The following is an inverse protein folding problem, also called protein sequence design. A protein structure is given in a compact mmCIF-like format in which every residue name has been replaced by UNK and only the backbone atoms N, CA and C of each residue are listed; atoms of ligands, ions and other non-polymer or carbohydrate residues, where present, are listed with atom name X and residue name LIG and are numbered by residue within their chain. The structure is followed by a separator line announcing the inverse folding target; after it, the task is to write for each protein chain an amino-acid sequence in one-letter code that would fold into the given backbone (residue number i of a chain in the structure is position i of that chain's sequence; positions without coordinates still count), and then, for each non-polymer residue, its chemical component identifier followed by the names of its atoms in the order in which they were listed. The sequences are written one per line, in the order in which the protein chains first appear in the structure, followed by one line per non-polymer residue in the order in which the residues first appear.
data_IF_936455047592
#
_entry.id   IF_936455047592
#
_cell.length_a   1.000
_cell.length_b   1.000
_cell.length_c   1.000
_cell.angle_alpha   90.00
_cell.angle_beta   90.00
_cell.angle_gamma   90.00
#
_symmetry.space_group_name_H-M   'P 1'
#
loop_
_entity.id
_entity.type
_entity.pdbx_description
1 polymer ?
#
# COMPACT_ATOMS: atom_id res chain seq x y z
N UNK A 1 -19.60 42.82 1.81
CA UNK A 1 -19.51 41.86 0.38
C UNK A 1 -19.41 39.92 0.97
N UNK A 2 -20.13 39.61 1.21
CA UNK A 2 -20.69 38.48 1.92
C UNK A 2 -19.56 37.19 0.97
N UNK A 3 -17.85 36.91 2.01
CA UNK A 3 -17.11 35.83 1.63
C UNK A 3 -17.83 34.53 1.59
N UNK A 4 -19.00 34.50 2.37
CA UNK A 4 -19.43 33.12 2.30
C UNK A 4 -19.95 32.52 0.75
N UNK A 5 -20.95 33.48 0.38
CA UNK A 5 -21.60 33.65 -0.86
C UNK A 5 -20.70 33.37 -2.32
N UNK A 6 -19.38 34.33 -1.97
CA UNK A 6 -18.12 34.02 -3.17
C UNK A 6 -18.06 33.15 -3.03
N UNK A 7 -17.40 32.55 -1.96
CA UNK A 7 -16.82 30.80 -1.54
C UNK A 7 -17.56 29.55 -2.59
N UNK A 8 -18.75 29.63 -1.66
CA UNK A 8 -19.83 28.79 -1.84
C UNK A 8 -20.37 28.82 -3.43
N UNK A 9 -20.24 30.41 -4.43
CA UNK A 9 -20.52 29.74 -5.91
C UNK A 9 -19.58 29.63 -6.31
N UNK A 10 -18.26 29.50 -5.96
CA UNK A 10 -17.03 29.00 -6.53
C UNK A 10 -16.68 27.48 -6.48
N UNK A 11 -16.72 27.23 -5.34
CA UNK A 11 -16.48 25.94 -4.93
C UNK A 11 -18.36 24.87 -5.76
N UNK A 12 -19.52 25.28 -5.92
CA UNK A 12 -20.22 24.80 -6.71
C UNK A 12 -20.14 25.10 -7.90
N UNK A 13 -19.43 25.67 -8.54
CA UNK A 13 -18.74 25.79 -9.95
C UNK A 13 -17.57 24.75 -10.35
N UNK A 14 -16.83 25.03 -9.55
CA UNK A 14 -15.16 24.70 -10.14
C UNK A 14 -15.03 22.83 -9.11
N UNK A 15 -15.98 22.86 -7.86
CA UNK A 15 -15.86 21.94 -6.92
C UNK A 15 -14.63 21.83 -6.51
N UNK A 16 -14.18 21.16 -5.45
CA UNK A 16 -13.08 20.78 -4.41
C UNK A 16 -11.30 21.85 -4.78
N UNK A 17 -10.88 22.82 -3.83
CA UNK A 17 -10.16 23.88 -4.68
C UNK A 17 -9.07 23.48 -3.53
N UNK A 18 -7.57 23.63 -3.50
CA UNK A 18 -6.83 23.59 -3.05
C UNK A 18 -6.42 25.35 -2.04
N UNK A 19 -5.72 24.95 -1.14
CA UNK A 19 -5.96 26.72 -0.54
C UNK A 19 -5.03 27.43 -1.12
N UNK A 20 -4.57 27.25 -1.56
CA UNK A 20 -3.55 28.35 -2.75
C UNK A 20 -4.68 28.47 -4.00
N UNK A 21 -5.13 27.75 -4.36
CA UNK A 21 -5.99 28.28 -5.66
C UNK A 21 -7.11 29.09 -4.99
N UNK A 22 -7.85 28.94 -3.81
CA UNK A 22 -9.06 29.85 -3.02
C UNK A 22 -8.44 31.03 -2.60
N UNK A 23 -7.15 30.93 -2.61
CA UNK A 23 -6.42 32.41 -2.12
C UNK A 23 -6.34 33.23 -3.07
N UNK A 24 -5.60 32.81 -4.06
CA UNK A 24 -5.62 33.31 -5.43
C UNK A 24 -6.81 34.12 -6.02
N UNK A 25 -7.88 33.12 -5.94
CA UNK A 25 -9.33 33.73 -6.57
C UNK A 25 -9.70 34.69 -5.60
N UNK A 26 -9.40 34.44 -4.07
CA UNK A 26 -9.79 35.81 -3.11
C UNK A 26 -9.04 36.83 -3.63
N UNK A 27 -8.04 36.80 -3.95
CA UNK A 27 -6.89 38.06 -4.02
C UNK A 27 -7.33 38.70 -5.12
N UNK A 28 -7.71 38.17 -6.36
CA UNK A 28 -8.04 38.91 -7.31
C UNK A 28 -9.79 39.48 -6.87
N UNK A 29 -10.57 38.71 -6.43
CA UNK A 29 -12.33 39.39 -6.38
C UNK A 29 -12.44 40.33 -5.50
N UNK A 30 -11.19 40.32 -4.23
CA UNK A 30 -11.50 41.29 -3.42
C UNK A 30 -10.44 42.18 -3.67
N UNK A 31 -9.29 42.49 -4.05
CA UNK A 31 -8.61 43.65 -4.31
C UNK A 31 -7.47 43.33 -3.52
N UNK A 32 -7.20 42.37 -2.75
CA UNK A 32 -6.66 41.83 -1.46
C UNK A 32 -5.35 41.26 -1.53
N UNK A 33 -4.46 41.42 -0.70
CA UNK A 33 -2.85 40.72 -0.76
C UNK A 33 -3.31 39.10 -0.17
N UNK A 34 -2.57 38.08 -0.44
CA UNK A 34 -2.98 37.03 -0.46
C UNK A 34 -2.41 36.28 1.13
N UNK A 35 -1.69 37.60 2.03
CA UNK A 35 -1.69 37.50 3.38
C UNK A 35 -3.16 37.68 4.15
N UNK A 36 -3.67 38.61 3.68
CA UNK A 36 -4.97 39.16 4.43
C UNK A 36 -6.05 38.43 4.02
N UNK A 37 -6.23 38.03 2.49
CA UNK A 37 -7.09 36.89 2.65
C UNK A 37 -6.43 35.17 3.51
N UNK A 38 -5.42 34.96 3.51
CA UNK A 38 -5.24 33.75 4.67
C UNK A 38 -6.15 34.24 6.34
N UNK A 39 -5.46 35.38 6.99
CA UNK A 39 -6.33 36.20 7.81
C UNK A 39 -7.63 35.80 7.86
N UNK A 40 -8.66 36.57 6.47
CA UNK A 40 -9.67 36.32 6.55
C UNK A 40 -10.00 35.37 6.67
N UNK A 41 -9.34 33.98 6.14
CA UNK A 41 -10.12 33.12 5.39
C UNK A 41 -9.78 32.19 7.05
N UNK A 42 -8.85 32.64 7.93
CA UNK A 42 -8.56 31.61 9.16
C UNK A 42 -9.64 31.83 10.15
N UNK A 43 -10.29 33.49 10.34
CA UNK A 43 -11.23 34.02 10.75
C UNK A 43 -12.76 33.51 10.27
N UNK A 44 -12.70 33.41 9.40
CA UNK A 44 -14.20 33.04 8.46
C UNK A 44 -14.34 31.61 8.94
N UNK A 45 -13.38 30.26 9.03
CA UNK A 45 -13.62 28.95 9.26
C UNK A 45 -14.00 28.85 11.17
N UNK A 46 -13.39 29.42 11.65
CA UNK A 46 -13.51 29.54 13.12
C UNK A 46 -14.96 29.75 13.34
N UNK A 47 -16.16 30.55 12.10
CA UNK A 47 -17.04 30.88 12.81
C UNK A 47 -18.53 29.85 11.93
N UNK A 48 -17.80 29.62 10.78
CA UNK A 48 -18.94 29.13 9.88
C UNK A 48 -18.57 27.51 9.59
N UNK A 49 -19.96 26.74 9.38
CA UNK A 49 -19.89 25.59 9.60
C UNK A 49 -19.95 24.38 7.57
N UNK A 50 -20.67 25.73 6.88
CA UNK A 50 -21.11 25.47 5.52
C UNK A 50 -19.98 24.62 4.55
N UNK A 51 -18.62 25.05 4.90
CA UNK A 51 -17.53 24.52 4.00
C UNK A 51 -16.50 23.88 4.80
N UNK A 52 -16.17 23.26 4.31
CA UNK A 52 -15.66 21.59 4.70
C UNK A 52 -13.80 21.87 4.49
N UNK A 53 -13.33 22.19 5.48
CA UNK A 53 -11.60 22.00 5.45
C UNK A 53 -11.05 20.78 5.39
N UNK A 54 -10.78 19.98 4.15
CA UNK A 54 -10.25 19.02 4.26
C UNK A 54 -9.29 18.63 5.50
N UNK A 55 -9.04 17.63 5.97
CA UNK A 55 -8.01 17.00 7.18
C UNK A 55 -6.59 16.39 5.88
N UNK A 56 -6.99 16.11 4.84
CA UNK A 56 -6.08 16.22 3.97
C UNK A 56 -4.87 17.05 3.86
N UNK A 57 -3.70 16.99 4.03
CA UNK A 57 -2.78 17.54 3.71
C UNK A 57 -2.05 17.61 2.97
N UNK A 58 -1.54 18.29 1.83
CA UNK A 58 -0.89 17.88 0.44
C UNK A 58 0.12 19.41 0.58
N UNK A 59 1.55 18.93 -0.70
CA UNK A 59 2.85 19.87 0.11
C UNK A 59 2.46 21.47 0.50
N UNK A 60 3.47 22.06 1.72
CA UNK A 60 3.28 22.98 1.93
C UNK A 60 2.03 23.37 3.58
N UNK A 61 1.82 22.36 3.96
CA UNK A 61 0.32 22.02 4.54
C UNK A 61 -1.03 23.17 3.85
N UNK A 62 -0.82 22.68 2.51
CA UNK A 62 -2.10 22.60 1.90
C UNK A 62 -3.29 22.13 2.08
N UNK A 63 -4.44 22.91 2.49
CA UNK A 63 -5.54 21.78 2.73
C UNK A 63 -6.43 21.84 1.24
N UNK A 64 -7.52 20.90 0.72
CA UNK A 64 -8.65 21.44 -0.22
C UNK A 64 -10.00 22.21 1.06
N UNK A 65 -10.63 22.71 -0.11
CA UNK A 65 -11.95 23.44 0.82
C UNK A 65 -13.17 23.17 -0.32
N UNK A 66 -13.97 22.39 0.50
CA UNK A 66 -15.75 21.62 -0.38
C UNK A 66 -16.91 22.12 0.23
N UNK A 67 -17.47 21.82 -0.19
CA UNK A 67 -18.93 21.62 0.68
C UNK A 67 -19.84 20.62 0.43
N UNK A 68 -20.44 20.75 1.42
CA UNK A 68 -21.05 19.47 1.76
C UNK A 68 -21.89 18.57 0.53
N UNK A 69 -21.66 17.21 0.38
CA UNK A 69 -21.88 16.91 -1.10
C UNK A 69 -20.75 17.03 -2.13
N UNK A 70 -19.49 17.35 -1.80
CA UNK A 70 -18.79 17.07 -2.61
C UNK A 70 -17.69 16.11 -2.39
N UNK A 71 -17.77 15.11 -1.60
CA UNK A 71 -17.11 14.26 -1.35
C UNK A 71 -16.86 13.25 -2.16
N UNK A 72 -17.33 12.89 -3.46
CA UNK A 72 -17.11 11.88 -4.46
C UNK A 72 -16.06 13.14 -4.92
N UNK A 73 -16.05 14.26 -5.71
CA UNK A 73 -15.55 15.09 -6.19
C UNK A 73 -14.24 15.45 -5.84
N UNK A 74 -13.97 15.29 -4.56
CA UNK A 74 -13.16 15.21 -4.04
C UNK A 74 -12.32 14.10 -4.22
N UNK A 75 -12.60 12.94 -3.99
CA UNK A 75 -11.84 11.63 -4.17
C UNK A 75 -11.74 11.64 -5.72
N UNK A 76 -11.95 11.77 -6.58
CA UNK A 76 -11.97 11.79 -7.87
C UNK A 76 -10.95 12.33 -7.98
N UNK A 77 -10.72 14.00 -7.59
CA UNK A 77 -9.85 14.88 -7.86
C UNK A 77 -8.66 13.84 -7.33
N UNK A 78 -8.27 13.51 -6.21
CA UNK A 78 -7.36 13.13 -5.47
C UNK A 78 -6.59 11.64 -6.73
N UNK A 79 -7.82 10.96 -6.68
CA UNK A 79 -7.16 9.68 -7.41
C UNK A 79 -6.75 10.52 -9.28
N UNK A 80 -6.87 11.29 -9.69
CA UNK A 80 -6.91 11.67 -11.07
C UNK A 80 -5.91 12.34 -11.24
N UNK A 81 -5.76 14.29 -9.91
CA UNK A 81 -4.61 14.91 -10.23
C UNK A 81 -3.33 14.51 -9.06
N UNK A 82 -3.81 13.63 -7.99
CA UNK A 82 -2.67 13.78 -6.82
C UNK A 82 -1.93 12.21 -6.91
N UNK A 83 -2.12 11.62 -8.57
CA UNK A 83 -1.38 10.43 -7.70
C UNK A 83 0.21 10.31 -7.72
N UNK A 84 0.59 11.43 -7.60
CA UNK A 84 2.22 11.69 -6.64
C UNK A 84 2.15 11.62 -5.70
N UNK A 85 1.14 11.69 -5.29
CA UNK A 85 1.09 11.44 -3.50
C UNK A 85 0.53 10.42 -2.90
N UNK A 86 1.24 9.87 -1.78
CA UNK A 86 0.41 8.48 -1.20
C UNK A 86 -0.92 8.32 -0.96
N UNK A 87 -1.65 9.12 -0.57
CA UNK A 87 -3.30 9.07 -0.78
C UNK A 87 -3.62 8.84 -2.15
N UNK A 88 -3.13 10.02 -2.87
CA UNK A 88 -3.89 9.34 -4.40
C UNK A 88 -3.64 7.92 -4.87
N UNK A 89 -2.30 7.59 -4.79
CA UNK A 89 -2.56 6.10 -5.21
C UNK A 89 -2.84 5.19 -4.01
N UNK A 90 -3.01 5.54 -2.90
CA UNK A 90 -3.82 4.70 -2.26
C UNK A 90 -5.65 4.46 -2.76
N UNK A 91 -5.97 5.80 -3.35
CA UNK A 91 -7.38 5.70 -3.50
C UNK A 91 -7.58 5.07 -5.13
N UNK A 92 -6.41 5.19 -5.83
CA UNK A 92 -6.35 4.76 -6.92
C UNK A 92 -6.91 3.52 -6.73
N UNK A 93 -5.71 2.86 -6.23
CA UNK A 93 -5.50 1.29 -5.97
C UNK A 93 -7.48 0.56 -5.31
N UNK A 94 -7.21 1.17 -4.08
CA UNK A 94 -8.61 1.09 -3.70
C UNK A 94 -9.67 1.02 -4.75
N UNK A 95 -9.63 1.88 -5.35
CA UNK A 95 -11.02 1.77 -6.49
C UNK A 95 -10.54 0.71 -7.64
N UNK A 96 -9.53 -0.16 -7.84
CA UNK A 96 -9.19 -0.69 -8.16
C UNK A 96 -9.34 -2.46 -7.84
N UNK A 97 -9.37 -2.46 -6.55
CA UNK A 97 -9.01 -3.63 -6.04
C UNK A 97 -10.24 -3.56 -4.84
N UNK A 98 -11.16 -3.02 -4.75
CA UNK A 98 -12.25 -2.42 -4.21
C UNK A 98 -12.00 -2.59 -2.32
N UNK A 99 -10.85 -2.87 -1.85
CA UNK A 99 -10.82 -3.38 -0.59
C UNK A 99 -9.18 -3.55 -0.56
N UNK A 100 -8.35 -3.07 0.20
CA UNK A 100 -7.30 -3.15 0.83
C UNK A 100 -6.74 -4.21 2.01
N UNK A 101 -6.14 -4.92 2.10
CA UNK A 101 -5.46 -5.13 3.69
C UNK A 101 -4.66 -4.33 3.73
N UNK A 102 -4.08 -4.15 5.53
CA UNK A 102 -3.66 -3.32 6.24
C UNK A 102 -1.92 -3.76 5.24
N UNK A 103 -1.64 -5.10 5.69
CA UNK A 103 -0.10 -5.17 4.81
C UNK A 103 -0.15 -4.56 3.04
N UNK A 104 -0.82 -4.73 2.46
CA UNK A 104 -0.81 -4.11 1.32
C UNK A 104 -1.09 -2.43 0.80
N UNK A 105 -2.07 -1.60 2.20
CA UNK A 105 -1.74 -0.09 1.97
C UNK A 105 -0.67 0.26 2.80
N UNK A 106 0.22 -0.61 3.58
CA UNK A 106 1.90 -0.20 3.86
C UNK A 106 2.60 -0.23 2.56
N UNK A 107 2.28 -1.38 1.29
CA UNK A 107 3.25 -1.05 0.37
C UNK A 107 2.65 -0.21 -0.59
N UNK A 108 1.40 0.36 -0.66
CA UNK A 108 1.02 0.95 -1.89
C UNK A 108 1.35 2.53 -1.10
N UNK A 109 0.99 2.82 0.02
CA UNK A 109 1.78 4.17 0.74
C UNK A 109 3.42 4.71 0.76
N UNK A 110 3.96 3.56 1.00
CA UNK A 110 5.50 3.21 0.99
C UNK A 110 6.27 4.23 2.24
N UNK A 111 5.12 4.47 2.86
CA UNK A 111 5.69 5.55 4.45
C UNK A 111 5.99 4.75 5.52
N UNK A 112 6.30 5.28 6.67
CA UNK A 112 7.25 5.06 8.29
C UNK A 112 5.51 4.59 8.84
N UNK A 113 5.43 3.89 9.16
CA UNK A 113 4.42 3.19 10.44
C UNK A 113 3.72 3.80 11.30
N UNK A 114 4.84 4.54 11.88
CA UNK A 114 4.75 5.29 13.01
C UNK A 114 5.18 6.89 12.65
N UNK A 115 5.14 8.13 13.61
CA UNK A 115 5.21 9.36 13.15
C UNK A 115 7.14 9.09 12.98
N UNK A 116 7.82 9.78 11.92
CA UNK A 116 9.06 9.70 11.71
C UNK A 116 9.38 11.23 11.28
N UNK A 117 11.02 11.48 11.48
CA UNK A 117 11.15 13.18 11.29
C UNK A 117 10.87 13.38 9.62
N UNK A 118 10.00 14.65 9.71
CA UNK A 118 10.16 14.94 8.18
C UNK A 118 9.18 14.21 7.18
N UNK A 119 8.89 12.83 7.53
CA UNK A 119 8.00 11.96 6.99
C UNK A 119 6.60 11.69 7.88
N UNK A 120 5.39 11.70 6.64
CA UNK A 120 4.06 11.41 7.69
C UNK A 120 4.02 9.98 7.75
N UNK A 121 3.19 9.55 8.68
CA UNK A 121 2.96 7.94 9.03
C UNK A 121 1.99 7.64 8.44
N UNK A 122 1.80 6.35 7.91
CA UNK A 122 0.56 5.29 7.24
C UNK A 122 -0.64 5.93 8.33
N UNK A 123 -0.62 5.93 9.91
CA UNK A 123 -1.90 6.23 10.64
C UNK A 123 -2.07 7.62 10.24
N UNK A 124 -1.20 8.50 10.55
CA UNK A 124 -1.59 9.97 9.89
C UNK A 124 -2.90 9.88 8.67
N UNK A 125 -2.06 9.00 7.33
CA UNK A 125 -2.70 9.10 6.26
C UNK A 125 -4.43 8.99 6.60
N UNK A 126 -4.31 7.53 7.33
CA UNK A 126 -5.74 7.25 6.93
C UNK A 126 -6.62 7.88 7.80
N UNK A 127 -5.83 8.66 9.37
CA UNK A 127 -6.85 9.45 10.10
C UNK A 127 -7.33 10.28 9.60
N UNK A 128 -6.62 10.74 8.00
CA UNK A 128 -7.00 12.01 7.41
C UNK A 128 -8.43 11.67 6.52
N UNK A 129 -7.68 10.81 6.15
CA UNK A 129 -9.05 10.12 4.86
C UNK A 129 -10.37 9.40 5.60
N UNK A 130 -10.58 9.20 7.21
CA UNK A 130 -11.33 8.68 7.96
C UNK A 130 -11.94 9.72 7.88
N UNK A 131 -11.63 10.98 8.38
CA UNK A 131 -12.06 12.56 9.23
C UNK A 131 -12.58 12.91 7.60
N UNK A 132 -12.51 12.79 6.71
CA UNK A 132 -12.63 13.35 5.39
C UNK A 132 -13.83 12.82 4.64
N UNK A 133 -14.39 11.40 5.50
CA UNK A 133 -15.15 10.25 5.58
C UNK A 133 -14.89 9.68 4.09
N UNK A 134 -13.19 9.38 3.33
CA UNK A 134 -13.18 8.83 2.20
C UNK A 134 -12.75 7.48 2.33
N UNK A 135 -12.50 7.28 3.68
CA UNK A 135 -12.65 5.42 3.77
C UNK A 135 -13.27 5.21 4.94
N UNK A 136 -13.26 3.90 5.56
CA UNK A 136 -13.64 2.85 6.30
C UNK A 136 -12.38 1.79 6.87
N UNK A 137 -11.59 1.99 7.79
CA UNK A 137 -11.37 0.75 8.39
C UNK A 137 -12.52 -0.39 8.87
N UNK A 138 -12.36 -1.58 8.61
CA UNK A 138 -12.68 -2.90 9.65
C UNK A 138 -11.82 -3.91 9.33
N UNK A 139 -12.07 -4.03 10.61
CA UNK A 139 -11.80 -4.78 11.48
C UNK A 139 -10.65 -4.19 12.76
N UNK A 140 -10.41 -3.57 12.70
CA UNK A 140 -9.07 -2.38 13.10
C UNK A 140 -8.28 -3.19 14.55
N UNK A 141 -7.17 -3.49 14.68
CA UNK A 141 -6.47 -4.29 15.17
C UNK A 141 -6.41 -5.86 15.08
N UNK A 142 -7.83 -6.15 14.40
CA UNK A 142 -7.59 -7.33 14.17
C UNK A 142 -6.56 -7.84 12.81
N UNK A 143 -6.18 -9.34 12.94
CA UNK A 143 -5.36 -9.89 11.62
C UNK A 143 -6.38 -9.60 10.42
N UNK A 144 -7.37 -9.41 10.53
CA UNK A 144 -8.78 -9.28 9.41
C UNK A 144 -8.65 -7.78 8.88
N UNK A 145 -7.69 -6.93 9.32
CA UNK A 145 -8.11 -5.57 9.35
C UNK A 145 -8.01 -4.97 8.05
N UNK A 146 -9.22 -4.55 6.93
CA UNK A 146 -8.81 -3.66 5.83
C UNK A 146 -9.89 -2.64 5.92
N UNK A 147 -9.14 -2.06 4.42
CA UNK A 147 -8.96 -0.89 4.32
C UNK A 147 -10.53 -0.39 3.20
N UNK A 148 -11.65 -0.09 3.00
CA UNK A 148 -12.24 0.19 1.82
C UNK A 148 -12.74 1.96 1.82
N UNK A 149 -13.14 2.40 0.93
CA UNK A 149 -14.00 3.39 0.62
C UNK A 149 -15.43 3.69 1.60
N UNK A 150 -15.79 4.83 1.82
CA UNK A 150 -17.07 4.79 2.63
C UNK A 150 -18.12 4.72 2.13
N UNK A 151 -19.71 4.18 2.61
CA UNK A 151 -20.23 3.22 2.10
C UNK A 151 -20.94 4.25 0.74
N UNK A 152 -20.72 6.12 1.16
CA UNK A 152 -20.87 6.54 -0.02
C UNK A 152 -20.34 6.72 -1.23
N UNK A 153 -19.50 6.18 -0.98
CA UNK A 153 -18.20 6.18 -2.32
C UNK A 153 -18.06 5.07 -2.50
N UNK A 154 -18.55 4.15 -2.11
CA UNK A 154 -18.68 2.82 -2.38
C UNK A 154 -20.33 2.82 -3.41
N UNK A 155 -20.99 3.21 -2.94
CA UNK A 155 -22.35 3.09 -3.92
C UNK A 155 -21.68 4.27 -5.04
N UNK A 156 -20.94 5.55 -5.11
CA UNK A 156 -20.42 6.39 -5.84
C UNK A 156 -19.58 5.08 -7.22
N UNK A 157 -19.12 4.38 -6.57
CA UNK A 157 -18.01 4.09 -7.78
C UNK A 157 -18.40 2.69 -8.11
N UNK A 158 -19.35 2.14 -7.44
CA UNK A 158 -20.42 0.71 -7.67
C UNK A 158 -19.68 -0.08 -7.04
N UNK A 159 -18.82 -0.26 -6.15
CA UNK A 159 -18.13 -1.38 -5.05
C UNK A 159 -19.10 -1.81 -4.27
N UNK A 160 -18.70 -2.92 -4.38
CA UNK A 160 -19.87 -4.37 -3.38
C UNK A 160 -18.37 -5.13 -3.05
N UNK A 161 -17.65 -5.29 -1.45
CA UNK A 161 -17.04 -5.74 -0.98
C UNK A 161 -17.68 -7.31 -0.34
N UNK A 162 -17.64 -8.14 -1.26
CA UNK A 162 -18.32 -9.85 -0.57
C UNK A 162 -17.45 -10.57 0.34
N UNK A 163 -18.08 -10.98 1.55
CA UNK A 163 -17.12 -11.40 2.20
C UNK A 163 -16.14 -12.82 1.59
N UNK A 164 -16.85 -13.36 0.57
CA UNK A 164 -15.93 -14.41 -0.27
C UNK A 164 -14.89 -13.90 -0.66
N UNK A 165 -14.65 -12.30 -1.31
CA UNK A 165 -13.35 -11.60 -1.47
C UNK A 165 -12.71 -11.31 -0.91
N UNK A 166 -12.79 -11.04 0.45
CA UNK A 166 -12.11 -10.90 1.19
C UNK A 166 -11.02 -12.77 1.88
N UNK A 167 -11.97 -13.12 1.70
CA UNK A 167 -11.25 -14.84 2.47
C UNK A 167 -10.73 -15.32 1.34
N UNK A 168 -10.86 -15.21 0.06
CA UNK A 168 -10.00 -15.47 -1.50
C UNK A 168 -8.86 -14.76 -1.52
N UNK A 169 -9.07 -13.39 -0.99
CA UNK A 169 -8.11 -12.95 -0.99
C UNK A 169 -6.50 -12.79 0.22
N UNK A 170 -7.31 -13.39 1.70
CA UNK A 170 -6.32 -13.82 2.63
C UNK A 170 -5.62 -14.69 2.10
N UNK A 171 -6.08 -16.04 1.46
CA UNK A 171 -5.83 -17.04 1.00
C UNK A 171 -4.53 -16.51 -0.08
N UNK A 172 -4.72 -16.30 -0.61
CA UNK A 172 -3.71 -15.70 -1.64
C UNK A 172 -2.55 -14.73 -1.30
N UNK A 173 -2.64 -14.27 -0.12
CA UNK A 173 -1.64 -13.53 1.07
C UNK A 173 -0.68 -14.76 1.90
N UNK A 174 -1.46 -15.32 2.07
CA UNK A 174 -1.16 -16.93 2.86
C UNK A 174 0.23 -17.25 1.68
N UNK A 175 -0.78 -17.83 0.21
CA UNK A 175 -0.07 -18.08 -0.09
C UNK A 175 1.45 -17.42 -0.76
N UNK A 176 1.45 -16.41 -0.60
CA UNK A 176 2.31 -15.47 -0.88
C UNK A 176 3.70 -15.43 -0.28
N UNK A 177 3.31 -15.69 1.48
CA UNK A 177 3.93 -15.32 2.45
C UNK A 177 4.57 -17.21 1.98
N UNK A 178 3.86 -17.94 1.93
CA UNK A 178 4.83 -19.80 1.46
C UNK A 178 5.52 -19.37 0.06
N UNK A 179 5.54 -18.44 -0.65
CA UNK A 179 6.42 -18.47 -1.78
C UNK A 179 7.92 -17.44 -1.44
N UNK A 180 7.51 -16.31 -0.46
CA UNK A 180 8.37 -15.59 -0.10
C UNK A 180 9.68 -16.59 0.70
N UNK A 181 9.23 -17.16 1.68
CA UNK A 181 9.58 -18.48 2.61
C UNK A 181 10.82 -19.09 1.35
N UNK A 182 10.26 -19.47 0.87
CA UNK A 182 10.98 -20.86 -0.62
C UNK A 182 11.95 -19.71 -1.22
N UNK A 183 11.49 -18.40 -1.59
CA UNK A 183 12.50 -17.60 -2.23
C UNK A 183 13.86 -17.14 -1.49
N UNK A 184 13.13 -16.94 -0.04
CA UNK A 184 14.43 -16.62 0.77
C UNK A 184 15.28 -17.89 1.29
N UNK A 185 14.94 -18.94 1.63
CA UNK A 185 15.41 -20.78 2.00
C UNK A 185 16.38 -20.57 0.62
N UNK A 186 15.65 -20.92 -0.73
CA UNK A 186 17.00 -20.66 -2.20
C UNK A 186 17.95 -20.05 -1.84
N UNK A 187 17.96 -18.70 -1.67
CA UNK A 187 18.65 -17.56 -1.70
C UNK A 187 19.63 -17.79 -0.56
N UNK A 188 19.49 -18.21 0.74
CA UNK A 188 20.33 -18.53 1.86
C UNK A 188 20.72 -19.95 1.46
N UNK A 189 20.56 -21.06 1.00
CA UNK A 189 21.41 -22.07 0.00
C UNK A 189 22.41 -21.92 -0.60
N UNK A 190 22.19 -20.59 -2.23
CA UNK A 190 23.18 -19.77 -2.53
C UNK A 190 23.64 -19.09 -2.09
N UNK A 191 24.26 -19.13 -0.76
CA UNK A 191 24.77 -17.86 0.00
C UNK A 191 24.96 -16.49 -0.44
N UNK A 192 23.68 -16.45 -0.72
CA UNK A 192 22.88 -14.53 -1.47
C UNK A 192 22.69 -14.17 -0.21
N UNK A 193 22.13 -14.59 0.55
CA UNK A 193 21.24 -14.26 1.89
C UNK A 193 22.32 -14.76 3.29
N UNK A 194 22.17 -14.39 3.81
CA UNK A 194 22.58 -14.80 5.39
C UNK A 194 21.86 -15.79 6.29
N UNK A 195 22.17 -16.61 7.03
CA UNK A 195 20.90 -17.23 7.49
C UNK A 195 20.40 -17.31 8.66
N UNK A 196 21.21 -16.31 9.11
CA UNK A 196 20.83 -15.80 10.81
C UNK A 196 20.35 -14.67 10.66
N UNK A 197 20.37 -13.67 9.86
CA UNK A 197 19.82 -12.42 9.51
C UNK A 197 18.48 -12.37 8.61
N UNK A 198 17.92 -12.92 8.18
CA UNK A 198 16.95 -12.95 7.17
C UNK A 198 15.71 -13.14 7.91
N UNK A 199 14.95 -12.00 7.63
CA UNK A 199 14.10 -12.34 8.47
C UNK A 199 12.64 -11.79 7.60
N UNK A 200 11.22 -12.31 7.63
CA UNK A 200 9.96 -12.40 6.95
C UNK A 200 9.00 -11.89 7.60
N UNK A 201 7.89 -11.21 6.81
CA UNK A 201 7.04 -10.79 7.58
C UNK A 201 5.65 -12.12 7.22
N UNK A 202 4.93 -12.20 8.82
CA UNK A 202 4.20 -13.37 8.63
C UNK A 202 2.51 -12.73 8.74
N UNK A 203 1.86 -13.07 7.84
CA UNK A 203 0.25 -12.20 7.58
C UNK A 203 -0.21 -12.76 9.40
N UNK A 204 -0.14 -13.72 9.79
CA UNK A 204 -0.95 -13.78 11.05
C UNK A 204 -0.36 -13.00 12.21
N UNK A 205 0.81 -12.55 12.22
CA UNK A 205 0.95 -11.61 13.51
C UNK A 205 0.12 -10.87 13.46
N UNK A 206 -0.66 -9.89 12.36
CA UNK A 206 -1.25 -8.58 12.60
C UNK A 206 -0.74 -7.63 12.35
N UNK A 207 -1.16 -6.11 12.57
CA UNK A 207 -0.72 -5.39 12.42
C UNK A 207 0.51 -4.99 13.38
N UNK A 208 -0.12 -5.00 15.05
CA UNK A 208 1.04 -4.57 15.76
C UNK A 208 2.20 -5.23 15.81
N UNK A 209 2.60 -6.18 15.48
CA UNK A 209 3.44 -7.39 15.49
C UNK A 209 4.62 -7.22 14.20
N UNK A 210 4.66 -6.59 13.51
CA UNK A 210 5.40 -6.41 11.93
C UNK A 210 6.83 -5.91 12.03
N UNK A 211 7.33 -6.49 11.91
CA UNK A 211 9.33 -6.01 12.03
C UNK A 211 8.78 -4.60 10.77
N UNK A 212 9.83 -3.39 11.29
CA UNK A 212 9.94 -2.50 10.75
C UNK A 212 11.38 -2.31 10.15
N UNK A 213 11.67 -1.79 9.38
CA UNK A 213 13.11 -1.17 8.71
C UNK A 213 12.87 0.20 8.78
N UNK A 214 13.27 1.02 9.24
CA UNK A 214 13.60 2.63 9.57
C UNK A 214 12.27 2.89 9.38
N UNK A 215 10.92 2.51 10.69
CA UNK A 215 10.10 2.33 10.64
C UNK A 215 8.84 1.92 9.50
N UNK A 216 9.48 1.44 7.98
CA UNK A 216 9.23 1.38 7.08
C UNK A 216 8.18 -0.33 6.97
N UNK A 217 7.45 -0.65 6.66
CA UNK A 217 6.77 -2.05 6.30
C UNK A 217 7.84 -2.67 5.41
N UNK A 218 8.05 -3.95 5.03
CA UNK A 218 8.79 -4.75 4.29
C UNK A 218 8.46 -6.38 3.87
N UNK A 219 8.31 -7.15 3.36
CA UNK A 219 7.88 -8.37 3.55
C UNK A 219 8.87 -8.95 3.95
N UNK A 220 9.82 -8.92 3.54
CA UNK A 220 11.47 -9.45 3.56
C UNK A 220 12.06 -8.84 3.79
N UNK A 221 13.23 -8.98 4.78
CA UNK A 221 14.82 -8.34 4.92
C UNK A 221 16.10 -9.21 4.96
N UNK A 222 17.08 -8.98 4.39
CA UNK A 222 18.60 -10.03 5.21
C UNK A 222 19.60 -9.49 4.35
N UNK A 223 20.54 -9.85 4.25
CA UNK A 223 22.28 -9.02 4.45
C UNK A 223 22.64 -10.08 3.16
N UNK A 224 22.99 -9.60 2.13
CA UNK A 224 24.05 -10.27 1.58
C UNK A 224 25.95 -9.85 1.66
N UNK A 225 26.61 -10.97 1.57
CA UNK A 225 27.50 -10.87 1.68
C UNK A 225 28.60 -11.17 0.67
N UNK A 226 28.19 -11.69 -0.27
CA UNK A 226 28.84 -12.03 -1.87
C UNK A 226 30.03 -10.74 -2.22
N UNK A 227 31.42 -11.41 -2.64
CA UNK A 227 32.13 -10.48 -2.62
C UNK A 227 32.24 -9.48 -3.43
N UNK A 228 31.45 -9.41 -4.44
CA UNK A 228 30.85 -8.50 -5.75
C UNK A 228 30.27 -7.44 -5.41
N UNK A 229 29.19 -7.65 -4.57
CA UNK A 229 28.33 -7.17 -3.70
C UNK A 229 28.35 -5.82 -2.52
N UNK A 230 29.13 -6.66 -1.80
CA UNK A 230 29.50 -6.39 -0.47
C UNK A 230 30.91 -5.39 -0.68
N UNK A 231 30.33 -4.24 -0.27
CA UNK A 231 31.77 -3.18 -0.10
C UNK A 231 32.51 -3.65 0.70
N UNK A 232 34.14 -3.39 0.60
CA UNK A 232 35.12 -3.85 1.24
C UNK A 232 35.62 -2.17 1.81
N UNK A 233 35.59 -2.03 2.94
CA UNK A 233 36.02 -0.95 3.88
C UNK A 233 36.51 -0.92 4.68
N UNK A 234 37.95 -0.31 4.75
CA UNK A 234 39.26 -1.01 5.40
C UNK A 234 39.90 -2.19 5.91
N UNK A 235 39.78 -3.23 4.69
CA UNK A 235 39.61 -4.60 4.54
C UNK A 235 38.81 -5.38 5.36
N UNK A 236 37.75 -4.85 5.55
CA UNK A 236 36.41 -5.53 5.91
C UNK A 236 35.24 -5.30 4.78
N UNK A 237 34.24 -6.98 4.98
CA UNK A 237 33.51 -6.40 3.84
C UNK A 237 32.45 -6.55 5.12
N UNK A 238 31.35 -5.02 4.36
CA UNK A 238 30.13 -4.67 5.00
C UNK A 238 28.98 -5.31 3.82
N UNK A 239 27.84 -5.87 4.86
CA UNK A 239 26.83 -6.58 4.14
C UNK A 239 25.80 -5.69 3.25
N UNK A 240 25.02 -5.52 2.35
CA UNK A 240 24.54 -4.71 1.58
C UNK A 240 23.15 -5.88 1.73
N UNK A 241 22.35 -4.63 2.46
CA UNK A 241 20.53 -5.24 2.76
C UNK A 241 19.90 -5.49 1.74
N UNK A 242 19.27 -6.24 1.76
CA UNK A 242 18.29 -6.78 0.77
C UNK A 242 17.00 -6.64 1.67
N UNK A 243 16.26 -5.81 0.42
CA UNK A 243 14.72 -5.13 0.66
C UNK A 243 14.01 -6.50 -0.33
N UNK A 244 12.95 -6.56 0.01
CA UNK A 244 11.58 -7.92 -0.62
C UNK A 244 10.72 -6.97 -0.38
N UNK A 245 9.70 -7.18 -1.33
CA UNK A 245 8.57 -6.57 -1.38
C UNK A 245 7.70 -7.74 -2.92
N UNK A 246 6.72 -8.40 -2.31
CA UNK A 246 6.02 -8.85 -3.16
C UNK A 246 4.63 -8.91 -3.46
N UNK A 247 4.44 -9.11 -4.76
CA UNK A 247 3.24 -8.89 -5.27
C UNK A 247 2.51 -9.67 -6.58
N UNK A 248 2.07 -11.14 -5.61
CA UNK A 248 1.68 -12.34 -6.35
C UNK A 248 0.33 -12.46 -7.01
N UNK A 249 -0.73 -12.14 -6.04
CA UNK A 249 -1.94 -13.09 -7.04
C UNK A 249 -3.03 -11.88 -7.72
N UNK A 250 -2.53 -10.62 -7.80
CA UNK A 250 -3.05 -9.37 -8.80
C UNK A 250 -2.26 -8.68 -9.53
N UNK A 251 -2.19 -8.19 -10.61
CA UNK A 251 -1.92 -7.12 -11.57
C UNK A 251 -0.79 -6.48 -10.79
N UNK A 252 0.55 -6.40 -11.00
CA UNK A 252 1.33 -5.21 -10.61
C UNK A 252 0.87 -3.50 -11.35
N UNK A 253 0.95 -2.62 -10.72
CA UNK A 253 -0.05 -1.85 -10.93
C UNK A 253 2.08 -0.55 -11.34
N UNK A 254 1.93 0.79 -11.22
CA UNK A 254 2.86 1.65 -11.35
C UNK A 254 3.04 1.82 -9.74
N UNK A 255 1.64 2.24 -9.18
CA UNK A 255 1.64 2.32 -7.97
C UNK A 255 2.00 1.63 -7.02
N UNK A 256 2.32 0.44 -7.40
CA UNK A 256 3.16 -0.72 -6.40
C UNK A 256 4.50 -0.07 -6.30
N UNK A 257 5.32 -0.19 -7.41
CA UNK A 257 6.76 -0.20 -7.77
C UNK A 257 6.92 1.64 -6.85
N UNK A 258 6.37 2.55 -6.92
CA UNK A 258 6.23 3.97 -6.68
C UNK A 258 6.49 3.97 -5.32
N UNK A 259 5.06 3.18 -4.49
CA UNK A 259 5.38 2.42 -3.18
C UNK A 259 6.57 1.88 -2.35
N UNK A 260 6.86 1.15 -3.42
CA UNK A 260 7.77 0.19 -2.90
C UNK A 260 9.50 1.33 -3.00
N UNK A 261 9.96 1.97 -4.20
CA UNK A 261 10.70 3.04 -4.18
C UNK A 261 10.78 4.31 -3.15
N UNK A 262 9.53 4.19 -2.39
CA UNK A 262 9.17 5.26 -1.59
C UNK A 262 10.09 4.76 -0.07
N UNK A 263 9.33 3.89 0.23
CA UNK A 263 9.93 3.08 0.99
C UNK A 263 11.70 2.70 1.24
N UNK A 264 11.99 2.22 -0.06
CA UNK A 264 13.44 1.78 -0.41
C UNK A 264 14.42 3.53 -0.08
N UNK A 265 13.99 4.16 -0.01
CA UNK A 265 14.57 5.85 -0.15
C UNK A 265 14.65 6.34 0.98
N UNK A 266 13.47 5.80 2.25
CA UNK A 266 13.50 6.13 3.82
C UNK A 266 14.68 5.16 4.23
N UNK A 267 14.41 3.78 3.34
CA UNK A 267 15.77 3.10 4.29
C UNK A 267 16.76 2.95 4.01
N UNK A 268 17.52 3.65 2.71
CA UNK A 268 18.57 3.96 2.70
C UNK A 268 19.43 5.17 3.37
N UNK A 269 18.54 5.76 3.86
CA UNK A 269 19.04 6.64 4.94
C UNK A 269 19.38 6.48 5.62
N UNK A 270 18.56 4.96 6.92
CA UNK A 270 19.58 4.51 7.74
C UNK A 270 20.69 3.64 7.66
N UNK A 271 20.52 3.30 6.73
CA UNK A 271 21.82 1.90 5.89
C UNK A 271 23.08 2.84 5.37
N UNK A 272 22.68 3.68 5.38
CA UNK A 272 23.89 4.65 4.74
C UNK A 272 24.80 4.01 3.14
N UNK A 273 23.84 3.14 2.47
CA UNK A 273 24.25 2.07 1.56
C UNK A 273 23.40 2.06 0.73
N UNK A 274 23.71 1.46 -0.63
CA UNK A 274 22.68 0.92 -1.57
C UNK A 274 21.95 -0.08 -1.04
N UNK A 275 20.87 -0.57 -1.01
CA UNK A 275 20.32 -1.52 -0.78
C UNK A 275 19.64 -2.97 -2.26
N UNK A 276 20.07 -3.97 -1.85
CA UNK A 276 19.76 -4.34 -3.20
C UNK A 276 17.86 -4.36 -2.95
N UNK A 277 16.94 -3.76 -3.82
CA UNK A 277 15.52 -3.75 -4.16
C UNK A 277 15.44 -5.26 -4.82
N UNK A 278 14.24 -6.30 -4.04
CA UNK A 278 13.88 -7.06 -4.96
C UNK A 278 12.30 -7.04 -4.94
N UNK A 279 11.48 -7.03 -6.14
CA UNK A 279 10.25 -7.39 -6.08
C UNK A 279 9.67 -8.35 -6.85
N UNK A 280 9.11 -9.34 -6.22
CA UNK A 280 8.58 -10.53 -6.34
C UNK A 280 7.57 -10.20 -7.08
N UNK A 281 6.68 -10.84 -8.41
CA UNK A 281 5.68 -11.09 -8.86
C UNK A 281 5.23 -12.09 -9.32
N UNK A 282 4.05 -12.23 -9.36
CA UNK A 282 3.05 -13.42 -10.20
C UNK A 282 2.82 -13.14 -11.57
N UNK A 283 1.76 -12.22 -11.45
CA UNK A 283 1.20 -12.14 -12.81
C UNK A 283 2.31 -11.39 -14.16
N UNK A 284 2.04 -11.45 -15.15
CA UNK A 284 3.60 -10.39 -16.23
C UNK A 284 3.32 -9.11 -16.02
N UNK A 285 4.52 -8.56 -15.62
CA UNK A 285 4.31 -7.45 -15.58
C UNK A 285 4.35 -6.35 -17.10
N UNK A 286 3.47 -5.36 -16.54
CA UNK A 286 2.93 -4.37 -18.32
C UNK A 286 4.29 -3.60 -18.46
N UNK A 287 4.69 -4.24 -20.25
CA UNK A 287 6.06 -3.33 -20.57
C UNK A 287 6.15 -1.78 -19.68
N UNK A 288 5.11 -0.92 -19.41
CA UNK A 288 5.71 0.07 -19.18
C UNK A 288 6.41 0.17 -17.21
N UNK A 289 5.43 -0.76 -16.70
CA UNK A 289 5.66 -0.66 -15.23
C UNK A 289 6.94 -1.65 -15.28
N UNK A 290 7.49 -2.44 -15.96
CA UNK A 290 8.82 -3.04 -16.31
C UNK A 290 9.95 -2.08 -16.43
N UNK A 291 9.53 -1.74 -17.02
CA UNK A 291 10.54 -0.60 -17.64
C UNK A 291 11.12 0.75 -16.64
N UNK A 292 9.72 0.69 -16.38
CA UNK A 292 9.84 1.95 -15.16
C UNK A 292 10.82 1.38 -13.54
N UNK A 293 10.43 -0.09 -13.06
CA UNK A 293 10.82 -0.66 -12.31
C UNK A 293 12.18 -0.75 -12.52
N UNK A 294 12.06 -1.24 -13.60
CA UNK A 294 14.18 -1.51 -14.50
C UNK A 294 15.10 -0.20 -14.32
N UNK A 295 14.84 0.62 -14.87
CA UNK A 295 14.99 1.91 -14.96
C UNK A 295 15.69 2.80 -13.22
N UNK A 296 13.99 2.37 -12.26
CA UNK A 296 15.15 2.44 -10.89
C UNK A 296 15.62 1.57 -9.85
N UNK A 297 16.41 0.49 -11.00
CA UNK A 297 17.10 -0.39 -10.45
C UNK A 297 16.59 -1.84 -9.50
N UNK A 298 15.59 -1.78 -9.82
CA UNK A 298 14.55 -3.05 -9.09
C UNK A 298 15.00 -3.84 -9.64
N UNK A 299 15.40 -5.27 -8.72
CA UNK A 299 15.64 -6.63 -9.10
C UNK A 299 14.04 -7.48 -9.12
N UNK A 300 13.88 -7.84 -10.46
CA UNK A 300 12.66 -8.06 -10.76
C UNK A 300 12.30 -9.83 -10.53
N UNK A 301 11.83 -10.74 -9.64
CA UNK A 301 11.82 -11.70 -9.48
C UNK A 301 10.50 -12.47 -10.08
N UNK A 302 10.18 -13.43 -10.73
CA UNK A 302 8.67 -13.86 -11.17
C UNK A 302 8.60 -14.94 -10.63
N UNK A 303 7.53 -14.79 -9.78
CA UNK A 303 7.16 -16.18 -8.55
C UNK A 303 6.89 -17.58 -10.05
N UNK A 304 6.66 -17.25 -10.93
CA UNK A 304 6.47 -18.26 -12.58
C UNK A 304 7.87 -18.60 -12.22
N UNK A 305 8.73 -17.85 -12.43
CA UNK A 305 10.22 -18.48 -12.86
C UNK A 305 10.95 -19.74 -11.40
N UNK A 306 10.32 -19.55 -10.36
CA UNK A 306 10.33 -20.10 -8.86
C UNK A 306 9.58 -21.17 -8.79
N UNK A 307 8.42 -21.29 -9.41
CA UNK A 307 7.63 -22.53 -8.99
C UNK A 307 6.89 -22.96 -10.00
N UNK A 308 7.31 -22.74 -11.32
CA UNK A 308 6.81 -22.94 -12.73
C UNK A 308 5.45 -22.82 -12.93
N UNK A 309 4.63 -24.17 -14.17
CA UNK A 309 3.01 -23.66 -14.27
C UNK A 309 2.35 -24.18 -12.77
N UNK A 310 2.94 -24.96 -12.13
CA UNK A 310 2.32 -24.75 -10.14
C UNK A 310 1.65 -23.33 -9.80
N UNK A 311 2.34 -22.53 -10.15
CA UNK A 311 1.91 -21.63 -9.65
C UNK A 311 0.07 -20.92 -9.92
N UNK A 312 -0.04 -21.05 -11.57
CA UNK A 312 -1.49 -20.97 -12.40
C UNK A 312 -2.02 -21.57 -11.86
N UNK A 313 -1.90 -23.05 -11.52
CA UNK A 313 -3.15 -24.14 -11.15
C UNK A 313 -3.16 -23.93 -9.50
N UNK A 314 -1.73 -23.51 -9.11
CA UNK A 314 -2.51 -22.70 -7.34
C UNK A 314 -3.75 -22.01 -7.33
N UNK A 315 -2.99 -20.76 -7.78
CA UNK A 315 -4.08 -19.43 -8.02
C UNK A 315 -5.62 -19.72 -8.68
N UNK A 316 -5.44 -20.67 -9.57
CA UNK A 316 -6.87 -21.06 -10.06
C UNK A 316 -7.55 -21.97 -9.23
N UNK A 317 -6.74 -22.87 -8.24
CA UNK A 317 -7.57 -23.87 -7.29
C UNK A 317 -8.11 -22.91 -6.17
N UNK A 318 -7.30 -21.85 -5.70
CA UNK A 318 -7.84 -21.07 -4.47
C UNK A 318 -9.39 -19.85 -4.88
N UNK A 319 -9.40 -20.04 -6.66
CA UNK A 319 -10.47 -19.21 -6.97
C UNK A 319 -11.61 -20.41 -7.00
N UNK A 320 -10.75 -21.27 -7.73
CA UNK A 320 -12.39 -22.27 -8.14
C UNK A 320 -12.70 -23.06 -6.67
N UNK A 321 -12.06 -23.17 -5.43
CA UNK A 321 -12.70 -23.91 -3.81
C UNK A 321 -13.40 -22.74 -3.37
N UNK A 322 -13.76 -21.49 -3.77
CA UNK A 322 -14.12 -20.65 -3.49
C UNK A 322 -16.06 -20.07 -3.98
N UNK A 323 -15.74 -20.87 -5.45
CA UNK A 323 -17.15 -21.51 -6.46
C UNK A 323 -17.52 -22.22 -6.39
N UNK A 324 -16.78 -23.24 -6.02
CA UNK A 324 -17.83 -24.73 -5.32
C UNK A 324 -18.51 -24.52 -3.60
N UNK A 325 -17.46 -23.97 -2.72
CA UNK A 325 -17.94 -23.92 -1.77
C UNK A 325 -19.35 -22.42 -1.89
N UNK A 326 -19.85 -21.89 -2.85
CA UNK A 326 -20.85 -20.59 -2.47
C UNK A 326 -22.30 -21.50 -3.02
N UNK A 327 -22.09 -22.88 -3.62
CA UNK A 327 -23.52 -23.88 -3.95
C UNK A 327 -23.57 -24.21 -3.17
N UNK A 328 -22.96 -24.68 -1.60
CA UNK A 328 -23.37 -25.53 -0.65
C UNK A 328 -23.11 -25.15 0.50
N UNK A 329 -24.08 -24.30 1.25
CA UNK A 329 -24.57 -24.17 2.58
C UNK A 329 -24.01 -23.17 3.37
N UNK A 330 -24.66 -22.05 3.97
CA UNK A 330 -24.77 -21.49 5.15
C UNK A 330 -23.30 -21.50 5.73
N UNK A 331 -23.02 -20.52 6.36
CA UNK A 331 -22.27 -19.46 7.50
C UNK A 331 -21.99 -20.75 8.64
N UNK A 332 -20.81 -21.49 8.76
CA UNK A 332 -20.04 -21.53 10.12
C UNK A 332 -18.55 -22.35 10.01
N UNK A 333 -17.29 -22.01 9.75
CA UNK A 333 -16.40 -22.46 10.63
C UNK A 333 -15.46 -21.09 10.48
N UNK A 334 -14.93 -22.05 12.40
CA UNK A 334 -13.60 -21.11 12.78
C UNK A 334 -12.60 -21.61 12.71
N UNK A 335 -11.40 -20.64 12.83
CA UNK A 335 -9.83 -20.72 12.03
C UNK A 335 -9.48 -22.14 12.49
N UNK A 336 -9.86 -22.90 12.99
CA UNK A 336 -9.19 -24.48 13.76
C UNK A 336 -8.98 -25.08 12.48
N UNK A 337 -9.45 -25.33 11.32
CA UNK A 337 -9.17 -26.39 10.31
C UNK A 337 -8.19 -26.18 9.20
N UNK A 338 -7.24 -25.31 9.37
CA UNK A 338 -5.85 -24.56 8.54
C UNK A 338 -4.87 -25.31 9.73
N UNK A 339 -4.85 -24.78 11.14
CA UNK A 339 -3.56 -24.99 11.29
C UNK A 339 -3.51 -26.74 11.52
N UNK A 340 -4.86 -28.00 10.72
CA UNK A 340 -4.58 -29.29 10.82
C UNK A 340 -3.72 -29.75 9.47
N UNK A 341 -4.17 -28.28 8.75
CA UNK A 341 -2.87 -28.75 6.90
C UNK A 341 -1.76 -28.58 7.04
N UNK A 342 -1.20 -27.48 8.46
CA UNK A 342 0.27 -27.22 8.52
C UNK A 342 0.74 -28.32 9.40
N UNK A 343 -0.16 -29.88 10.14
CA UNK A 343 0.24 -30.66 10.66
C UNK A 343 0.18 -31.84 10.12
N UNK A 344 -0.87 -32.26 9.01
CA UNK A 344 -0.81 -33.31 8.07
C UNK A 344 -0.41 -32.96 6.69
N UNK A 345 0.75 -33.07 6.64
CA UNK A 345 1.73 -33.90 5.58
C UNK A 345 1.84 -33.11 4.26
N UNK A 346 2.06 -31.60 4.12
CA UNK A 346 2.69 -31.00 3.80
C UNK A 346 4.33 -31.06 3.48
N UNK A 347 4.95 -32.16 4.07
CA UNK A 347 6.41 -32.19 4.21
C UNK A 347 7.07 -31.84 2.77
N UNK A 348 7.59 -30.70 2.31
CA UNK A 348 8.26 -30.46 1.18
C UNK A 348 9.46 -31.17 0.97
N UNK A 349 9.79 -32.55 2.49
CA UNK A 349 10.66 -33.41 2.01
C UNK A 349 10.01 -34.72 0.99
N UNK A 350 8.82 -34.59 0.81
CA UNK A 350 8.61 -35.65 -0.47
C UNK A 350 8.59 -35.05 -1.45
N UNK A 351 8.76 -33.98 -1.73
CA UNK A 351 9.22 -33.40 -3.02
C UNK A 351 10.61 -33.29 -3.82
N UNK A 352 11.54 -33.33 -2.67
CA UNK A 352 13.02 -33.59 -3.27
C UNK A 352 13.32 -34.94 -4.41
N UNK A 353 12.15 -35.41 -5.14
CA UNK A 353 12.29 -36.60 -6.02
C UNK A 353 11.81 -36.66 -7.61
N UNK A 354 11.79 -35.23 -7.48
CA UNK A 354 11.54 -34.43 -9.21
C UNK A 354 12.72 -33.95 -9.05
N UNK A 355 14.05 -34.55 -9.48
CA UNK A 355 15.19 -33.90 -9.89
C UNK A 355 14.78 -32.47 -11.19
N UNK A 356 14.90 -31.42 -11.21
CA UNK A 356 15.62 -30.89 -12.46
C UNK A 356 16.17 -29.38 -11.72
N UNK A 357 17.37 -29.47 -12.76
CA UNK A 357 18.93 -28.32 -12.65
C UNK A 357 18.40 -27.38 -12.02
#
# INVERSE_FOLDING_TARGET
MNLEKILISFLLKEGPLPSHAVIHMLSIRMKSTPNNIRVLLHRFFKSNTSIHVSAITIKHNEHFFYLDGQTEKLAQLLINKYLWLPIGRLLRELRKSHFLFSLEVFKILGQPLESSEGHKSVESYLNELTKDKLIEVKNEDEPEEYICFSQKLNGYFGINTAAKELETRRQFLTFQEAIISDFLERWKKMNILSWNHTQQQHISRGPENIFKINGCYVDAFGFCYVLSVAKEVKGEKKPVPVIINAQIYRGVTKQDIEGFLNTLKLIKYKYKSNAIPVFIYGKPLPKEVFQYAKKNGLVLASAKMLLGNQLETTLNLISDINETKSNNLQYRSSPKCWCKLNSANLSFHKLKHTGFF
#
